data_IF_287320638340
#
_entry.id   IF_287320638340
#
_cell.length_a   1.000
_cell.length_b   1.000
_cell.length_c   1.000
_cell.angle_alpha   90.00
_cell.angle_beta   90.00
_cell.angle_gamma   90.00
#
_symmetry.space_group_name_H-M   'P 1'
#
loop_
_entity.id
_entity.type
_entity.pdbx_description
1 polymer ?
#
# COMPACT_ATOMS: atom_id res chain seq x y z
N UNK A 1 -24.54 -21.56 -29.68
CA UNK A 1 -24.01 -22.14 -30.59
C UNK A 1 -23.23 -23.32 -29.40
N UNK A 2 -23.83 -24.45 -30.51
CA UNK A 2 -23.66 -25.87 -30.09
C UNK A 2 -22.56 -26.21 -30.98
N UNK A 3 -21.27 -27.03 -30.13
CA UNK A 3 -20.50 -26.93 -30.83
C UNK A 3 -20.21 -28.87 -31.03
N UNK A 4 -20.67 -29.42 -32.07
CA UNK A 4 -20.48 -30.56 -33.12
C UNK A 4 -19.14 -31.19 -32.90
N UNK A 5 -18.07 -31.30 -31.91
CA UNK A 5 -16.80 -31.93 -31.84
C UNK A 5 -17.04 -33.49 -31.71
N UNK A 6 -16.87 -34.05 -32.65
CA UNK A 6 -17.04 -36.09 -32.32
C UNK A 6 -15.64 -36.69 -32.08
N UNK A 7 -15.91 -37.52 -31.79
CA UNK A 7 -14.74 -38.39 -31.27
C UNK A 7 -13.95 -39.07 -32.28
N UNK A 8 -14.36 -38.84 -33.29
CA UNK A 8 -13.40 -39.43 -34.61
C UNK A 8 -12.73 -38.12 -35.04
N UNK A 9 -13.58 -37.18 -34.55
CA UNK A 9 -12.69 -35.50 -35.20
C UNK A 9 -12.02 -35.36 -34.08
N UNK A 10 -11.63 -35.57 -32.92
CA UNK A 10 -10.35 -35.20 -32.17
C UNK A 10 -9.25 -36.16 -31.86
N UNK A 11 -9.51 -37.49 -32.56
CA UNK A 11 -8.61 -38.85 -32.94
C UNK A 11 -7.85 -38.68 -34.18
N UNK A 12 -8.50 -37.91 -35.38
CA UNK A 12 -7.78 -37.42 -36.33
C UNK A 12 -6.48 -36.18 -36.23
N UNK A 13 -7.33 -35.55 -35.59
CA UNK A 13 -6.45 -33.93 -35.08
C UNK A 13 -5.22 -34.48 -34.35
N UNK A 14 -5.41 -35.21 -33.64
CA UNK A 14 -3.85 -35.97 -32.47
C UNK A 14 -3.22 -36.55 -33.45
N UNK A 15 -3.85 -37.45 -34.40
CA UNK A 15 -2.56 -38.40 -34.87
C UNK A 15 -2.19 -37.18 -36.42
N UNK A 16 -2.47 -35.94 -36.55
CA UNK A 16 -1.58 -35.24 -37.77
C UNK A 16 -1.23 -33.83 -36.68
N UNK A 17 -1.71 -33.46 -35.24
CA UNK A 17 -0.98 -32.73 -34.29
C UNK A 17 0.55 -32.95 -34.83
N UNK A 18 1.09 -31.69 -35.36
CA UNK A 18 2.92 -31.99 -35.47
C UNK A 18 3.19 -31.92 -34.00
N UNK A 19 4.35 -32.84 -33.58
CA UNK A 19 4.83 -32.69 -32.66
C UNK A 19 5.75 -31.59 -32.45
N UNK A 20 5.27 -30.05 -31.54
CA UNK A 20 5.82 -29.21 -31.75
C UNK A 20 6.77 -29.31 -30.42
N UNK A 21 7.87 -29.08 -30.24
CA UNK A 21 8.98 -29.04 -28.95
C UNK A 21 8.51 -27.61 -28.47
N UNK A 22 7.58 -28.08 -27.68
CA UNK A 22 6.99 -26.93 -26.51
C UNK A 22 8.43 -26.71 -25.55
N UNK A 23 9.38 -26.28 -25.76
CA UNK A 23 10.51 -25.81 -24.82
C UNK A 23 9.56 -25.50 -23.82
N UNK A 24 10.13 -26.00 -22.90
CA UNK A 24 9.26 -25.80 -21.62
C UNK A 24 9.91 -24.98 -20.40
N UNK A 25 10.02 -23.95 -21.14
CA UNK A 25 10.79 -22.61 -21.21
C UNK A 25 12.79 -23.08 -20.75
N UNK A 26 13.14 -22.06 -20.13
CA UNK A 26 14.51 -22.49 -20.09
C UNK A 26 14.87 -23.28 -18.87
N UNK A 27 15.29 -24.89 -18.86
CA UNK A 27 15.70 -25.52 -18.03
C UNK A 27 16.77 -24.93 -16.96
N UNK A 28 16.19 -24.29 -15.83
CA UNK A 28 16.94 -23.75 -14.77
C UNK A 28 18.12 -24.93 -14.50
N UNK A 29 18.79 -24.83 -14.99
CA UNK A 29 19.92 -25.76 -14.87
C UNK A 29 20.62 -24.74 -14.09
N UNK A 30 20.56 -23.06 -13.97
CA UNK A 30 21.69 -22.46 -13.19
C UNK A 30 20.50 -21.34 -12.46
N UNK A 31 20.65 -21.56 -11.30
CA UNK A 31 19.99 -20.29 -10.55
C UNK A 31 19.82 -18.70 -10.83
N UNK A 32 20.93 -18.23 -11.71
CA UNK A 32 21.65 -17.14 -11.86
C UNK A 32 20.45 -16.24 -12.33
N UNK A 33 19.79 -16.70 -13.21
CA UNK A 33 18.30 -16.01 -14.10
C UNK A 33 17.41 -15.73 -12.83
N UNK A 34 17.39 -16.24 -12.19
CA UNK A 34 16.55 -16.18 -10.82
C UNK A 34 16.82 -15.32 -10.17
N UNK A 35 18.11 -15.60 -9.45
CA UNK A 35 19.41 -14.29 -8.94
C UNK A 35 19.10 -13.26 -8.87
N UNK A 36 19.20 -12.77 -10.61
CA UNK A 36 18.89 -11.67 -11.33
C UNK A 36 17.54 -11.56 -10.79
N UNK A 37 16.49 -12.17 -11.19
CA UNK A 37 15.00 -11.47 -11.13
C UNK A 37 14.69 -11.38 -9.69
N UNK A 38 15.27 -11.86 -8.74
CA UNK A 38 15.16 -11.60 -6.93
C UNK A 38 16.23 -10.21 -7.05
N UNK A 39 17.15 -10.14 -7.48
CA UNK A 39 17.75 -9.13 -7.20
C UNK A 39 17.37 -7.49 -7.78
N UNK A 40 16.41 -7.86 -8.42
CA UNK A 40 15.40 -7.31 -9.39
C UNK A 40 14.31 -6.61 -8.37
N UNK A 41 13.99 -7.52 -7.85
CA UNK A 41 13.01 -7.48 -6.30
C UNK A 41 13.32 -6.48 -6.27
N UNK A 42 14.57 -7.24 -5.08
CA UNK A 42 15.45 -6.30 -4.33
C UNK A 42 16.18 -4.99 -4.88
N UNK A 43 16.07 -5.12 -6.06
CA UNK A 43 16.40 -3.30 -6.46
C UNK A 43 15.39 -2.16 -6.25
N UNK A 44 14.12 -2.73 -6.25
CA UNK A 44 13.28 -1.87 -5.58
C UNK A 44 12.53 -1.66 -4.39
N UNK A 45 13.21 -2.70 -4.05
CA UNK A 45 13.96 -2.67 -2.40
C UNK A 45 15.21 -1.97 -1.96
N UNK A 46 16.31 -1.77 -2.83
CA UNK A 46 17.45 -1.51 -2.63
C UNK A 46 17.65 0.01 -3.44
N UNK A 47 16.58 0.48 -3.95
CA UNK A 47 17.04 1.94 -3.94
C UNK A 47 16.69 2.93 -2.58
N UNK A 48 17.30 2.11 -1.55
CA UNK A 48 17.02 3.03 -0.61
C UNK A 48 18.17 3.92 -0.39
N UNK A 49 18.09 4.44 -1.81
CA UNK A 49 19.45 5.65 -1.56
C UNK A 49 18.69 6.85 -1.03
N UNK A 50 19.27 7.10 -0.17
CA UNK A 50 18.60 8.21 0.25
C UNK A 50 16.88 8.48 0.13
N UNK A 51 16.65 8.29 1.59
CA UNK A 51 14.82 8.89 1.75
C UNK A 51 15.27 10.46 0.82
N UNK A 52 13.99 10.63 0.27
CA UNK A 52 14.10 12.04 -0.67
C UNK A 52 13.51 12.85 0.41
N UNK A 53 13.94 14.00 0.90
CA UNK A 53 12.75 14.90 1.77
C UNK A 53 10.99 14.62 1.82
N UNK A 54 11.16 14.26 0.49
CA UNK A 54 9.36 14.15 0.00
C UNK A 54 8.94 12.59 0.85
N UNK A 55 9.49 11.91 0.26
CA UNK A 55 9.34 10.35 1.13
C UNK A 55 9.41 10.09 2.88
N UNK A 56 10.33 11.20 3.07
CA UNK A 56 10.76 11.19 4.61
C UNK A 56 9.14 12.21 5.22
N UNK A 57 8.67 12.97 4.54
CA UNK A 57 7.67 14.05 4.68
C UNK A 57 6.42 12.85 4.68
N UNK A 58 5.81 12.12 3.75
CA UNK A 58 5.12 10.97 3.65
C UNK A 58 4.89 10.69 4.97
N UNK A 59 6.00 9.57 5.31
CA UNK A 59 5.39 8.66 6.05
C UNK A 59 5.64 9.28 7.45
N UNK A 60 6.10 10.44 7.51
CA UNK A 60 5.53 11.49 9.17
C UNK A 60 4.17 11.90 9.21
N UNK A 61 3.67 11.88 8.21
CA UNK A 61 2.31 12.39 7.62
C UNK A 61 1.37 11.02 8.31
N UNK A 62 1.95 10.17 7.68
CA UNK A 62 1.22 9.10 8.18
C UNK A 62 1.64 8.51 9.40
N UNK A 63 2.34 8.73 9.75
CA UNK A 63 2.43 8.55 11.73
C UNK A 63 1.79 9.36 12.38
N UNK A 64 1.25 10.92 12.16
CA UNK A 64 0.92 12.07 12.31
C UNK A 64 -0.60 11.59 12.35
N UNK A 65 -0.87 11.00 11.37
CA UNK A 65 -2.66 10.33 10.89
C UNK A 65 -2.67 9.39 12.05
N UNK A 66 -2.05 8.56 12.49
CA UNK A 66 -2.53 7.24 13.16
C UNK A 66 -2.67 7.72 14.53
N UNK A 67 -1.37 8.39 15.15
CA UNK A 67 -1.41 8.87 16.40
C UNK A 67 -2.80 9.64 16.37
N UNK A 68 -3.37 10.61 15.47
CA UNK A 68 -4.16 11.87 15.79
C UNK A 68 -5.48 10.72 15.63
N UNK A 69 -6.01 9.90 15.07
CA UNK A 69 -6.96 8.94 15.13
C UNK A 69 -6.98 8.08 16.24
N UNK A 70 -6.01 8.00 16.84
CA UNK A 70 -6.02 7.36 18.05
C UNK A 70 -6.27 8.05 19.19
N UNK A 71 -6.48 9.23 18.97
CA UNK A 71 -6.11 10.57 20.07
C UNK A 71 -7.85 11.10 20.51
N UNK A 72 -8.00 10.98 18.48
CA UNK A 72 -9.72 11.49 18.70
C UNK A 72 -10.37 10.51 19.14
N UNK A 73 -10.75 8.88 19.18
CA UNK A 73 -11.35 8.34 19.81
C UNK A 73 -10.56 7.67 21.48
N UNK A 74 -9.94 7.95 21.69
CA UNK A 74 -9.20 7.76 23.03
C UNK A 74 -9.11 6.81 23.23
N UNK A 75 -7.72 5.49 22.29
CA UNK A 75 -7.99 4.57 22.00
C UNK A 75 -6.46 4.44 22.49
N UNK A 76 -5.78 3.32 22.99
CA UNK A 76 -4.24 2.50 22.87
C UNK A 76 -3.91 2.10 22.02
N UNK A 77 -2.94 1.51 21.55
CA UNK A 77 -2.31 0.91 20.60
C UNK A 77 -2.97 -0.19 20.44
N UNK A 78 -3.01 -0.99 21.26
CA UNK A 78 -3.58 -2.09 21.76
C UNK A 78 -5.02 -2.55 20.99
N UNK A 79 -5.77 -1.41 21.89
CA UNK A 79 -7.42 -1.26 21.55
C UNK A 79 -7.53 -0.73 19.69
N UNK A 80 -6.78 -0.19 19.29
CA UNK A 80 -6.38 0.02 18.09
C UNK A 80 -6.27 -0.62 17.23
N UNK A 81 -5.29 -1.34 17.63
CA UNK A 81 -4.79 -2.88 17.03
C UNK A 81 -5.94 -4.16 17.08
N UNK A 82 -6.60 -4.09 17.86
CA UNK A 82 -7.62 -5.11 17.90
C UNK A 82 -8.65 -4.36 17.17
N UNK A 83 -9.18 -3.51 16.97
CA UNK A 83 -10.28 -3.10 16.90
C UNK A 83 -10.20 -2.88 14.77
N UNK A 84 -8.86 -2.35 14.33
CA UNK A 84 -8.78 -2.85 12.96
C UNK A 84 -7.50 -4.48 12.39
N UNK A 85 -7.72 -5.10 13.76
CA UNK A 85 -7.32 -6.70 13.43
C UNK A 85 -5.87 -6.98 12.69
N UNK A 86 -5.03 -6.01 12.96
CA UNK A 86 -3.50 -6.24 13.01
C UNK A 86 -2.80 -6.17 13.93
N UNK A 87 -1.72 -6.30 13.82
CA UNK A 87 -0.57 -6.61 15.38
C UNK A 87 -0.23 -5.24 15.77
N UNK A 88 -0.25 -5.43 16.93
CA UNK A 88 -0.06 -4.40 18.05
C UNK A 88 1.41 -3.66 18.11
N UNK A 89 1.93 -4.85 17.58
CA UNK A 89 3.86 -4.47 17.65
C UNK A 89 4.26 -3.84 16.15
N UNK A 90 3.25 -4.04 15.54
CA UNK A 90 3.15 -3.41 13.87
C UNK A 90 3.03 -1.96 13.79
N UNK A 91 1.50 -2.08 14.60
CA UNK A 91 1.11 -0.60 14.30
C UNK A 91 2.20 0.49 15.65
N UNK A 92 2.41 -0.33 16.81
CA UNK A 92 3.75 0.62 17.34
C UNK A 92 4.81 0.82 16.74
N UNK A 93 5.47 0.23 15.51
CA UNK A 93 6.44 0.70 14.81
C UNK A 93 6.01 1.41 14.00
N UNK A 94 4.46 1.81 13.45
CA UNK A 94 4.13 2.75 12.52
C UNK A 94 3.96 3.84 13.77
N UNK A 95 3.83 4.11 14.64
CA UNK A 95 3.61 5.01 15.49
C UNK A 95 5.17 5.78 16.36
N UNK A 96 6.00 4.76 15.96
CA UNK A 96 7.20 5.19 16.72
C UNK A 96 8.43 5.25 15.76
N UNK A 97 8.16 4.64 14.57
CA UNK A 97 9.47 4.71 13.44
C UNK A 97 8.70 5.33 12.20
N UNK A 98 8.85 6.79 11.81
CA UNK A 98 8.26 7.55 10.83
C UNK A 98 9.02 6.89 9.73
N UNK A 99 10.05 5.89 9.32
CA UNK A 99 10.67 5.14 8.31
C UNK A 99 9.94 3.75 7.98
N UNK A 100 8.96 3.36 9.35
CA UNK A 100 8.58 1.69 8.93
C UNK A 100 7.62 2.02 7.86
N UNK A 101 7.56 0.90 6.77
CA UNK A 101 7.00 0.97 5.68
C UNK A 101 5.52 0.15 6.48
N UNK A 102 4.17 0.24 6.32
CA UNK A 102 3.01 -0.96 7.28
C UNK A 102 2.90 -1.82 5.86
N UNK A 103 2.66 -3.52 6.39
CA UNK A 103 2.40 -4.33 5.44
C UNK A 103 1.45 -3.38 4.67
N UNK A 104 0.84 -4.54 3.63
CA UNK A 104 -0.71 -3.75 2.85
C UNK A 104 -1.62 -4.30 3.49
N UNK A 105 -1.36 -5.20 4.31
CA UNK A 105 -2.85 -5.39 5.34
C UNK A 105 -3.30 -4.40 6.05
N UNK A 106 -1.55 -4.20 7.07
CA UNK A 106 -1.81 -2.83 7.45
C UNK A 106 -2.64 -1.42 6.83
N UNK A 107 -2.36 -1.43 5.82
CA UNK A 107 -2.81 -0.14 5.03
C UNK A 107 -3.78 -0.39 4.57
N UNK A 108 -4.35 -1.60 4.54
CA UNK A 108 -5.94 -2.19 4.15
C UNK A 108 -6.39 -1.67 5.14
N UNK A 109 -6.81 -1.95 6.53
CA UNK A 109 -7.01 -2.33 7.09
C UNK A 109 -7.75 -0.67 8.34
N UNK A 110 -6.23 -0.23 8.31
CA UNK A 110 -6.26 1.50 8.31
C UNK A 110 -7.05 2.07 7.72
N UNK A 111 -6.96 2.31 6.02
CA UNK A 111 -8.16 2.39 4.88
C UNK A 111 -9.66 2.35 5.34
N UNK A 112 -10.06 0.57 5.70
CA UNK A 112 -11.27 0.59 5.89
C UNK A 112 -11.62 1.44 7.33
N UNK A 113 -10.51 1.56 8.85
CA UNK A 113 -11.18 2.01 9.63
C UNK A 113 -11.74 3.36 9.51
N UNK A 114 -11.12 3.94 8.51
CA UNK A 114 -10.83 5.55 8.40
C UNK A 114 -11.95 6.24 7.27
N UNK A 115 -12.63 5.14 6.20
CA UNK A 115 -13.62 4.94 5.31
C UNK A 115 -12.66 5.96 4.18
N UNK A 116 -11.38 5.17 3.65
CA UNK A 116 -10.64 5.86 2.56
C UNK A 116 -10.47 5.18 2.13
N UNK A 117 -9.98 4.86 0.75
CA UNK A 117 -9.40 3.69 -0.27
C UNK A 117 -8.14 3.24 0.25
N UNK A 118 -7.81 2.33 0.20
CA UNK A 118 -6.31 1.64 0.52
C UNK A 118 -5.15 2.69 -0.31
N UNK A 119 -5.52 2.75 -1.63
CA UNK A 119 -5.01 3.79 -2.62
C UNK A 119 -4.64 4.69 -2.18
N UNK A 120 -5.22 5.29 -1.40
CA UNK A 120 -5.22 6.61 -1.02
C UNK A 120 -4.15 6.47 0.32
N UNK A 121 -4.53 5.78 0.92
CA UNK A 121 -3.55 5.38 2.47
C UNK A 121 -2.05 4.99 1.78
N UNK A 122 -1.65 4.08 0.74
CA UNK A 122 -0.48 3.85 0.10
C UNK A 122 -0.04 4.66 0.08
N UNK A 123 -0.38 5.91 -0.68
CA UNK A 123 -0.08 7.27 -1.15
C UNK A 123 0.94 7.85 -0.22
N UNK A 124 0.49 7.83 1.03
CA UNK A 124 0.67 8.34 2.29
C UNK A 124 2.38 7.27 2.68
N UNK A 125 2.44 6.23 2.28
CA UNK A 125 3.52 5.49 2.78
C UNK A 125 5.11 6.00 2.06
N UNK A 126 5.77 5.98 2.82
CA UNK A 126 7.45 6.31 2.04
C UNK A 126 7.53 5.54 0.59
N UNK A 127 6.96 3.96 0.32
CA UNK A 127 7.15 3.26 -0.56
C UNK A 127 6.56 3.81 -1.83
N UNK A 128 5.81 4.82 -2.01
CA UNK A 128 4.62 5.48 -2.55
C UNK A 128 5.48 6.37 -3.90
N UNK A 129 5.67 6.05 -5.29
CA UNK A 129 6.22 7.00 -6.06
C UNK A 129 4.91 7.74 -6.71
N UNK A 130 3.07 7.36 -6.53
CA UNK A 130 2.85 7.87 -7.21
C UNK A 130 2.41 9.45 -6.44
N UNK A 131 2.44 10.55 -7.21
CA UNK A 131 2.48 11.96 -6.47
C UNK A 131 1.22 12.46 -6.96
N UNK A 132 0.37 12.71 -6.08
CA UNK A 132 -0.72 13.68 -6.32
C UNK A 132 -0.48 14.78 -5.61
N UNK A 133 0.04 16.10 -6.66
CA UNK A 133 0.08 17.61 -6.04
C UNK A 133 -1.42 18.08 -4.92
N UNK A 134 -2.26 17.72 -4.94
CA UNK A 134 -3.56 18.00 -3.82
C UNK A 134 -3.09 17.37 -2.77
N UNK A 135 -2.71 15.77 -2.52
CA UNK A 135 -2.66 15.33 -1.47
C UNK A 135 -1.58 15.95 -0.85
N UNK A 136 0.14 15.81 -1.80
CA UNK A 136 1.15 16.46 -1.31
C UNK A 136 0.92 17.82 -0.29
N UNK A 137 0.53 18.85 -0.95
CA UNK A 137 -0.22 20.17 -0.02
C UNK A 137 -1.32 19.57 0.78
N UNK A 138 -2.06 18.94 0.87
CA UNK A 138 -2.82 18.76 2.02
C UNK A 138 -2.31 17.93 3.26
N UNK A 139 -1.33 17.40 2.50
CA UNK A 139 0.23 16.00 3.61
C UNK A 139 0.73 17.35 4.35
N UNK A 140 1.48 18.45 3.64
CA UNK A 140 1.77 19.38 4.43
C UNK A 140 1.37 20.27 5.17
N UNK A 141 -0.02 20.54 4.92
CA UNK A 141 -0.74 21.45 5.81
C UNK A 141 -0.67 20.29 7.07
N UNK A 142 -1.53 19.55 6.67
CA UNK A 142 -1.33 18.76 7.98
C UNK A 142 -0.54 18.62 9.16
N UNK A 143 0.73 18.04 8.22
CA UNK A 143 1.89 17.81 9.30
C UNK A 143 2.26 19.38 9.92
N UNK A 144 1.62 20.47 9.08
CA UNK A 144 2.60 21.86 10.22
C UNK A 144 1.07 22.08 11.43
N UNK A 145 -0.25 21.48 10.90
CA UNK A 145 -0.85 21.99 11.96
C UNK A 145 -1.38 21.01 12.84
N UNK A 146 -0.53 19.65 12.67
CA UNK A 146 -0.62 18.66 13.37
C UNK A 146 1.06 18.40 14.84
N UNK A 147 1.43 19.30 15.10
CA UNK A 147 2.67 19.31 15.85
C UNK A 147 2.61 19.80 17.50
N UNK A 148 1.09 19.94 17.78
CA UNK A 148 0.68 20.46 18.93
C UNK A 148 0.55 19.57 19.79
N UNK A 149 1.02 18.81 20.82
CA UNK A 149 1.25 17.80 21.49
C UNK A 149 -0.18 17.68 22.67
N UNK A 150 -0.92 18.63 22.59
CA UNK A 150 -1.65 18.88 23.69
C UNK A 150 -2.79 18.73 23.34
N UNK A 151 -4.10 18.07 24.17
CA UNK A 151 -5.25 17.33 23.92
C UNK A 151 -6.26 18.32 22.77
N UNK A 152 -6.24 17.44 21.77
CA UNK A 152 -6.98 17.37 20.68
C UNK A 152 -7.75 19.00 20.33
N UNK A 153 -7.31 20.24 20.07
CA UNK A 153 -7.54 21.06 19.72
C UNK A 153 -8.77 21.20 18.52
N UNK A 154 -10.38 21.86 18.94
CA UNK A 154 -11.26 22.28 17.97
C UNK A 154 -10.51 22.32 16.35
N UNK A 155 -9.26 23.04 16.37
CA UNK A 155 -8.85 23.13 15.24
C UNK A 155 -7.68 21.99 14.68
N UNK A 156 -6.98 21.10 15.45
CA UNK A 156 -6.75 19.93 14.57
C UNK A 156 -7.38 18.96 14.10
N UNK A 157 -8.82 18.80 15.24
CA UNK A 157 -9.57 17.89 14.79
C UNK A 157 -10.09 18.37 13.02
N UNK A 158 -10.58 19.52 12.99
CA UNK A 158 -11.45 19.86 11.66
C UNK A 158 -9.85 19.72 10.98
N UNK A 159 -8.63 20.10 11.11
CA UNK A 159 -7.88 19.62 10.21
C UNK A 159 -7.36 18.27 9.27
N UNK A 160 -7.65 17.20 10.72
CA UNK A 160 -7.79 15.86 10.21
C UNK A 160 -9.10 15.41 9.61
N UNK A 161 -10.05 16.25 9.97
CA UNK A 161 -11.25 16.14 9.05
C UNK A 161 -11.27 16.37 7.31
N UNK A 162 -10.89 17.50 7.48
CA UNK A 162 -10.26 17.59 6.15
C UNK A 162 -9.27 17.35 5.51
N UNK A 163 -8.49 16.63 5.63
CA UNK A 163 -7.51 15.87 5.53
C UNK A 163 -8.26 14.21 4.98
N UNK A 164 -8.73 13.56 5.86
CA UNK A 164 -9.68 12.32 5.35
C UNK A 164 -10.34 13.03 4.54
N UNK A 165 -10.89 14.06 4.28
CA UNK A 165 -12.17 13.80 2.91
C UNK A 165 -11.00 14.59 1.74
N UNK A 166 -9.47 15.04 1.82
CA UNK A 166 -8.64 14.74 0.56
C UNK A 166 -8.32 13.67 0.42
N UNK A 167 -8.60 12.59 1.14
CA UNK A 167 -7.85 11.13 0.90
C UNK A 167 -9.13 10.61 0.31
N UNK A 168 -10.54 10.76 0.37
CA UNK A 168 -12.05 10.49 0.45
C UNK A 168 -12.16 10.70 -1.05
N UNK A 169 -11.82 11.86 -1.63
CA UNK A 169 -11.58 12.68 -2.91
C UNK A 169 -11.11 12.01 -3.96
N UNK A 170 -9.55 11.27 -3.52
CA UNK A 170 -8.86 10.55 -4.56
C UNK A 170 -9.64 9.81 -5.17
N UNK A 171 -9.77 9.23 -4.27
CA UNK A 171 -10.84 7.50 -4.48
C UNK A 171 -11.96 7.90 -5.72
N UNK A 172 -12.14 8.85 -5.47
CA UNK A 172 -13.67 9.51 -6.83
C UNK A 172 -13.05 10.14 -7.74
N UNK A 173 -11.95 10.47 -8.06
CA UNK A 173 -11.41 10.65 -9.26
C UNK A 173 -10.99 9.50 -10.56
N UNK A 174 -10.40 8.37 -9.75
CA UNK A 174 -9.85 6.95 -10.72
C UNK A 174 -10.81 5.84 -10.76
N UNK A 175 -12.35 6.61 -10.47
CA UNK A 175 -13.10 5.50 -11.21
C UNK A 175 -13.81 5.93 -12.23
#
# INVERSE_FOLDING_TARGET
>A
MKLHFTADWLRSHIEHDPDVDCDAGLPLRDAAPLGRLMQEKSRHQATAGQPSAASEQKSVVLFKLVHQLRRKDGLSIAQLAAKIRVDAAELEKVEKDPCYVPGPRTVHQLAEFIGVSARAVEQLTAASSAQNDNLTEAAHRFAASSDDLSKLSQAERRDLNDFVKVLASIDKKNG
#
